data_IF_794365141646
#
_entry.id   IF_794365141646
#
_cell.length_a   1.000
_cell.length_b   1.000
_cell.length_c   1.000
_cell.angle_alpha   90.00
_cell.angle_beta   90.00
_cell.angle_gamma   90.00
#
_symmetry.space_group_name_H-M   'P 1'
#
loop_
_entity.id
_entity.type
_entity.pdbx_description
1 polymer ?
#
# COMPACT_ATOMS: atom_id res chain seq x y z
N UNK A 1 -6.15 -28.71 6.15
CA UNK A 1 -6.07 -27.57 5.52
C UNK A 1 -6.28 -26.41 6.47
N UNK A 2 -5.17 -25.66 6.34
CA UNK A 2 -5.21 -24.56 7.24
C UNK A 2 -5.64 -23.79 6.82
N UNK A 3 -6.49 -22.76 7.31
CA UNK A 3 -6.84 -21.37 7.28
C UNK A 3 -5.59 -20.37 6.34
N UNK A 4 -6.30 -19.11 5.48
CA UNK A 4 -5.97 -18.63 5.08
C UNK A 4 -5.29 -17.81 6.48
N UNK A 5 -3.73 -17.34 6.51
CA UNK A 5 -3.52 -16.23 7.72
C UNK A 5 -4.16 -15.04 6.56
N UNK A 6 -3.47 -13.55 7.73
CA UNK A 6 -3.81 -12.49 7.60
C UNK A 6 -3.06 -12.04 6.30
N UNK A 7 -1.66 -12.54 6.21
CA UNK A 7 -0.57 -11.84 5.53
C UNK A 7 -1.15 -13.07 4.32
N UNK A 8 -1.52 -13.91 4.14
CA UNK A 8 -2.20 -14.84 2.93
C UNK A 8 -3.21 -13.92 2.21
N UNK A 9 -4.03 -12.70 2.95
CA UNK A 9 -4.56 -11.70 2.80
C UNK A 9 -4.85 -10.80 1.82
N UNK A 10 -3.17 -10.46 2.49
CA UNK A 10 -2.68 -9.18 2.09
C UNK A 10 -2.24 -9.68 0.84
N UNK A 11 -1.40 -10.56 0.56
CA UNK A 11 -0.59 -10.79 -0.48
C UNK A 11 -1.60 -11.19 -1.48
N UNK A 12 -2.61 -11.58 -1.85
CA UNK A 12 -3.99 -11.64 -2.18
C UNK A 12 -4.55 -10.08 -2.76
N UNK A 13 -4.86 -9.59 -1.71
CA UNK A 13 -5.25 -7.81 -2.18
C UNK A 13 -4.05 -7.42 -3.19
N UNK A 14 -2.35 -7.50 -2.80
CA UNK A 14 -1.59 -7.20 -3.28
C UNK A 14 -1.56 -7.54 -4.88
N UNK A 15 -1.92 -8.83 -5.00
CA UNK A 15 -1.84 -9.47 -6.48
C UNK A 15 -2.22 -8.80 -7.79
N UNK A 16 -3.00 -8.08 -7.14
CA UNK A 16 -4.19 -7.02 -8.23
C UNK A 16 -3.17 -5.58 -8.92
N UNK A 17 -2.72 -5.50 -9.93
CA UNK A 17 -2.12 -4.30 -9.86
C UNK A 17 -3.26 -3.00 -9.56
N UNK A 18 -4.42 -3.39 -9.70
CA UNK A 18 -5.54 -2.15 -10.29
C UNK A 18 -5.32 -1.63 -8.36
N UNK A 19 -5.53 -2.91 -7.43
CA UNK A 19 -5.24 -2.40 -6.09
C UNK A 19 -4.10 -1.93 -5.38
N UNK A 20 -2.84 -2.33 -6.01
CA UNK A 20 -1.67 -1.69 -5.78
C UNK A 20 -1.42 -0.67 -6.14
N UNK A 21 -1.96 -0.13 -7.70
CA UNK A 21 -1.95 1.54 -8.10
C UNK A 21 -2.73 2.40 -7.19
N UNK A 22 -4.23 1.82 -6.55
CA UNK A 22 -5.31 2.49 -5.87
C UNK A 22 -4.52 2.59 -4.29
N UNK A 23 -3.18 2.13 -4.14
CA UNK A 23 -2.89 2.32 -2.35
C UNK A 23 -2.27 2.86 -2.89
N UNK A 24 -0.94 3.15 -3.94
CA UNK A 24 0.45 3.98 -4.62
C UNK A 24 -0.26 5.70 -4.35
N UNK A 25 -1.82 5.57 -4.80
CA UNK A 25 -2.40 7.00 -5.49
C UNK A 25 -2.61 7.47 -3.78
N UNK A 26 -3.39 6.68 -2.78
CA UNK A 26 -3.48 7.01 -1.46
C UNK A 26 -2.06 7.14 -0.84
N UNK A 27 -1.17 6.54 -1.09
CA UNK A 27 0.04 6.94 -0.14
C UNK A 27 0.62 7.96 -0.50
N UNK A 28 0.27 8.47 -1.66
CA UNK A 28 1.21 9.76 -2.37
C UNK A 28 0.26 11.14 -2.36
N UNK A 29 -1.20 10.74 -2.29
CA UNK A 29 -1.94 11.52 -2.39
C UNK A 29 -2.69 12.21 -1.39
N UNK A 30 -2.49 11.19 -0.70
CA UNK A 30 -2.74 11.67 0.74
C UNK A 30 -4.74 11.12 0.25
N UNK A 31 -5.56 11.41 1.24
CA UNK A 31 -7.08 11.29 1.31
C UNK A 31 -8.09 11.49 -0.50
N UNK A 32 -8.37 10.88 -0.69
CA UNK A 32 -9.17 10.74 -1.97
C UNK A 32 -10.31 10.01 -1.83
N UNK A 33 -11.19 10.74 -2.73
CA UNK A 33 -12.33 10.29 -3.23
C UNK A 33 -12.68 8.81 -4.12
N UNK A 34 -13.79 8.63 -4.40
CA UNK A 34 -14.08 7.47 -5.27
C UNK A 34 -13.66 8.02 -6.80
N UNK A 35 -14.09 9.08 -6.05
CA UNK A 35 -14.55 10.10 -8.06
C UNK A 35 -13.01 10.48 -8.42
N UNK A 36 -12.03 10.69 -7.36
CA UNK A 36 -10.77 11.43 -7.45
C UNK A 36 -9.79 10.07 -8.22
N UNK A 37 -10.33 8.86 -7.36
CA UNK A 37 -9.30 7.44 -7.64
C UNK A 37 -10.14 7.52 -9.25
N UNK A 38 -10.97 7.17 -9.47
CA UNK A 38 -11.76 6.57 -10.96
C UNK A 38 -11.31 7.43 -12.30
N UNK A 39 -10.72 9.02 -11.58
CA UNK A 39 -10.15 9.44 -13.02
C UNK A 39 -9.03 9.17 -13.18
N UNK A 40 -8.15 8.40 -12.46
CA UNK A 40 -6.78 7.53 -12.71
C UNK A 40 -6.92 6.62 -13.49
N UNK A 41 -8.34 6.00 -13.64
CA UNK A 41 -8.34 5.02 -14.20
C UNK A 41 -9.41 4.88 -15.20
N UNK A 42 -8.93 5.31 -16.54
CA UNK A 42 -10.16 6.12 -17.24
C UNK A 42 -10.93 4.60 -18.18
N UNK A 43 -10.16 3.39 -18.48
CA UNK A 43 -10.45 2.47 -18.74
C UNK A 43 -11.28 1.53 -17.54
N UNK A 44 -11.74 2.09 -16.56
CA UNK A 44 -12.43 1.17 -15.45
C UNK A 44 -13.79 2.11 -15.16
N UNK A 45 -14.41 1.41 -15.11
CA UNK A 45 -15.91 2.04 -14.47
C UNK A 45 -15.68 2.17 -13.35
N UNK A 46 -16.41 3.28 -12.75
CA UNK A 46 -16.61 3.93 -11.05
C UNK A 46 -16.99 2.26 -10.19
N UNK A 47 -17.90 1.89 -10.92
CA UNK A 47 -18.25 0.31 -9.77
C UNK A 47 -17.03 -0.46 -9.73
N UNK A 48 -16.34 -0.32 -10.77
CA UNK A 48 -15.01 -1.34 -10.74
C UNK A 48 -14.13 -1.20 -9.86
N UNK A 49 -13.87 0.54 -9.79
CA UNK A 49 -12.79 1.26 -8.52
C UNK A 49 -13.61 0.81 -7.42
N UNK A 50 -14.99 1.13 -7.01
CA UNK A 50 -15.54 0.96 -5.38
C UNK A 50 -15.61 -0.85 -4.80
N UNK A 51 -15.31 -1.14 -5.73
CA UNK A 51 -15.31 -3.01 -5.74
C UNK A 51 -13.70 -3.32 -4.96
N UNK A 52 -13.20 -2.67 -5.87
CA UNK A 52 -11.62 -2.38 -5.28
C UNK A 52 -11.54 -2.07 -4.16
N UNK A 53 -11.72 -0.89 -3.69
CA UNK A 53 -12.10 -0.03 -2.19
C UNK A 53 -12.42 -1.00 -1.41
N UNK A 54 -13.92 -1.76 -1.74
CA UNK A 54 -14.39 -2.54 -0.79
C UNK A 54 -13.72 -3.96 -0.66
N UNK A 55 -13.10 -3.94 -1.17
CA UNK A 55 -11.64 -5.50 -0.98
C UNK A 55 -11.04 -5.11 -0.10
N UNK A 56 -10.40 -3.94 -0.24
CA UNK A 56 -9.19 -3.18 0.32
C UNK A 56 -9.33 -2.58 2.21
N UNK A 57 -10.77 -2.65 1.93
CA UNK A 57 -11.62 -2.29 2.86
C UNK A 57 -11.88 -2.93 3.77
N UNK A 58 -12.14 -4.73 3.35
CA UNK A 58 -12.24 -5.53 3.82
C UNK A 58 -11.31 -6.06 4.82
N UNK A 59 -10.32 -6.38 3.62
CA UNK A 59 -8.56 -6.42 4.23
C UNK A 59 -8.11 -5.13 5.35
N UNK A 60 -8.70 -4.57 5.76
CA UNK A 60 -7.92 -3.36 6.14
C UNK A 60 -6.80 -2.55 6.08
N UNK A 61 -6.66 -2.72 4.76
CA UNK A 61 -5.94 -1.55 3.85
C UNK A 61 -5.97 -0.39 3.65
N UNK A 62 -7.41 0.24 3.56
CA UNK A 62 -8.10 1.25 3.50
C UNK A 62 -8.75 1.09 4.66
N UNK A 63 -8.83 2.30 5.20
CA UNK A 63 -10.26 3.20 6.09
C UNK A 63 -10.98 3.87 5.11
N UNK A 64 -12.47 4.27 5.18
CA UNK A 64 -13.39 5.14 4.81
C UNK A 64 -14.32 5.93 5.60
N UNK A 65 -14.59 7.32 5.09
CA UNK A 65 -15.02 8.02 6.45
C UNK A 65 -15.70 9.09 5.21
N UNK A 66 -17.30 9.09 5.82
CA UNK A 66 -18.28 9.78 4.85
C UNK A 66 -18.40 10.76 5.63
N UNK A 67 -18.40 12.01 4.56
CA UNK A 67 -18.89 13.31 4.98
C UNK A 67 -19.72 13.79 3.98
N UNK A 68 -20.67 14.01 3.96
CA UNK A 68 -22.12 14.66 3.61
C UNK A 68 -22.27 13.00 2.60
N UNK A 69 -22.58 13.71 1.12
CA UNK A 69 -22.84 12.74 0.35
C UNK A 69 -21.35 12.12 -0.22
N UNK A 70 -20.27 12.18 0.08
CA UNK A 70 -18.52 11.70 -0.19
C UNK A 70 -18.13 11.04 0.43
N UNK A 71 -17.41 9.94 0.07
CA UNK A 71 -16.73 8.56 0.96
C UNK A 71 -15.56 9.73 0.55
N UNK A 72 -14.64 9.30 1.79
CA UNK A 72 -12.93 9.58 1.55
C UNK A 72 -12.32 8.10 2.03
N UNK A 73 -11.06 7.78 1.36
CA UNK A 73 -10.50 7.12 1.45
C UNK A 73 -8.87 6.98 1.68
N UNK A 74 -8.34 6.45 2.74
CA UNK A 74 -6.76 6.66 3.11
C UNK A 74 -6.37 5.16 3.35
N UNK A 75 -4.96 4.98 3.03
CA UNK A 75 -4.33 3.98 3.30
C UNK A 75 -4.40 3.74 4.58
N UNK A 76 -3.99 2.69 5.30
CA UNK A 76 -3.98 1.96 6.44
C UNK A 76 -2.61 1.25 6.46
N UNK A 77 -1.84 2.44 6.38
CA UNK A 77 0.11 2.05 6.51
C UNK A 77 0.59 0.76 7.27
N UNK A 78 -0.07 1.15 8.89
CA UNK A 78 0.07 0.18 9.45
C UNK A 78 -0.44 -1.04 9.50
N UNK A 79 -1.37 -1.08 8.60
CA UNK A 79 -1.59 -2.92 8.36
C UNK A 79 -1.27 -3.45 7.20
N UNK A 80 -0.42 -2.67 6.20
CA UNK A 80 0.11 -3.07 5.41
C UNK A 80 1.81 -3.56 5.88
N UNK A 81 2.22 -2.86 6.84
CA UNK A 81 3.30 -2.94 7.92
C UNK A 81 3.08 -4.13 8.56
N UNK A 82 1.85 -4.34 9.75
CA UNK A 82 1.89 -5.46 10.35
C UNK A 82 1.63 -6.46 9.61
N UNK A 83 1.04 -6.52 8.43
CA UNK A 83 0.74 -7.89 7.58
C UNK A 83 2.06 -7.88 6.82
N UNK A 84 2.63 -7.50 6.46
CA UNK A 84 4.02 -8.07 5.65
C UNK A 84 5.15 -8.19 6.43
N UNK A 85 5.98 -7.68 7.91
CA UNK A 85 6.18 -7.80 8.93
C UNK A 85 6.62 -9.15 9.31
N UNK A 86 6.10 -10.10 9.41
CA UNK A 86 6.24 -11.61 9.47
C UNK A 86 6.58 -12.14 8.69
N UNK A 87 6.48 -11.90 7.03
CA UNK A 87 7.36 -12.79 6.08
C UNK A 87 8.54 -11.87 5.67
N UNK A 88 8.84 -10.36 6.40
CA UNK A 88 9.72 -9.80 5.78
C UNK A 88 10.69 -10.12 6.62
N UNK A 89 10.25 -10.53 7.83
CA UNK A 89 11.28 -10.93 9.12
C UNK A 89 12.26 -12.14 8.60
N UNK A 90 12.01 -13.20 7.97
CA UNK A 90 12.35 -13.97 7.45
C UNK A 90 13.80 -13.66 6.23
N UNK A 91 13.39 -12.45 5.93
CA UNK A 91 14.97 -12.11 5.04
C UNK A 91 15.86 -11.14 5.57
N UNK A 92 15.37 -10.46 6.92
CA UNK A 92 16.03 -9.35 7.85
C UNK A 92 17.72 -9.38 7.16
N UNK A 93 18.50 -10.85 7.61
CA UNK A 93 19.81 -10.95 7.24
C UNK A 93 20.10 -10.59 5.71
N UNK A 94 19.23 -10.52 4.90
CA UNK A 94 19.47 -10.00 3.62
C UNK A 94 19.61 -8.24 2.93
N UNK A 95 18.59 -8.02 3.92
CA UNK A 95 18.03 -6.18 3.57
C UNK A 95 19.00 -6.12 4.44
N UNK A 96 19.19 -6.17 6.05
CA UNK A 96 20.31 -5.00 6.85
C UNK A 96 21.35 -4.89 6.19
N UNK A 97 22.08 -6.18 5.36
CA UNK A 97 23.43 -5.63 4.56
C UNK A 97 23.07 -4.64 3.58
N UNK A 98 21.91 -5.26 2.65
CA UNK A 98 21.42 -3.93 1.37
C UNK A 98 21.40 -2.50 2.08
N UNK A 99 20.78 -2.06 3.32
CA UNK A 99 20.34 -1.07 3.82
C UNK A 99 22.11 -0.36 3.81
N UNK A 100 22.66 -1.07 4.74
CA UNK A 100 23.40 -0.73 5.26
C UNK A 100 24.84 -0.10 3.90
N UNK A 101 24.92 -0.94 2.96
CA UNK A 101 25.61 -0.54 1.70
C UNK A 101 24.84 0.80 1.12
N UNK A 102 23.58 0.56 0.61
CA UNK A 102 23.07 2.03 0.44
C UNK A 102 23.29 3.46 1.25
N UNK A 103 23.28 2.81 2.81
CA UNK A 103 23.44 4.00 3.87
C UNK A 103 24.94 4.65 3.26
N UNK A 104 26.09 3.69 3.33
CA UNK A 104 27.10 3.96 3.02
C UNK A 104 27.43 4.72 1.81
N UNK A 105 26.65 4.32 0.67
CA UNK A 105 26.92 4.74 -0.69
C UNK A 105 26.17 6.72 -0.52
N UNK A 106 25.25 6.68 0.48
CA UNK A 106 24.63 7.93 0.63
C UNK A 106 25.24 8.84 1.31
N UNK A 107 25.84 8.12 2.37
CA UNK A 107 26.87 9.12 3.44
C UNK A 107 28.26 9.32 2.35
N UNK A 108 28.82 8.37 1.75
CA UNK A 108 29.86 8.66 1.08
C UNK A 108 29.20 10.13 -0.20
N UNK A 109 28.42 10.18 -0.67
CA UNK A 109 28.50 11.23 -1.66
C UNK A 109 27.53 12.58 -1.18
N UNK A 110 27.22 11.87 0.60
CA UNK A 110 27.44 13.54 1.18
C UNK A 110 28.83 14.31 2.36
N UNK A 111 29.53 13.65 1.93
CA UNK A 111 30.93 13.88 2.51
C UNK A 111 31.34 15.48 1.38
N UNK A 112 31.13 16.79 2.05
CA UNK A 112 32.06 17.32 1.36
C UNK A 112 32.94 17.88 0.91
N UNK A 113 32.85 17.86 -0.34
CA UNK A 113 34.77 18.64 -0.50
C UNK A 113 35.46 18.99 -0.13
N UNK A 114 36.89 19.05 0.41
CA UNK A 114 37.50 18.81 1.13
C UNK A 114 38.44 20.42 0.38
#
# INVERSE_FOLDING_TARGET
MSAPSAGDDLFRMLADPTRRRILDLLATRGVLTVSQLAAEFPDLATSGISKHLMGLRAAGLVSARSRGRQRFYRVNARALADGLAPWLAKYEPYWSAALERLRGLAESDREPPI
#
